data_IF_210063550495
#
_entry.id   IF_210063550495
#
_cell.length_a   1.000
_cell.length_b   1.000
_cell.length_c   1.000
_cell.angle_alpha   90.00
_cell.angle_beta   90.00
_cell.angle_gamma   90.00
#
_symmetry.space_group_name_H-M   'P 1'
#
loop_
_entity.id
_entity.type
_entity.pdbx_description
1 polymer ?
#
# COMPACT_ATOMS: atom_id res chain seq x y z
N UNK A 1 -20.43 -28.62 7.33
CA UNK A 1 -18.97 -27.49 7.82
C UNK A 1 -20.12 -26.73 9.06
N UNK A 2 -18.60 -26.39 9.69
CA UNK A 2 -18.74 -25.21 10.50
C UNK A 2 -19.06 -23.85 10.69
N UNK A 3 -20.26 -23.60 10.48
CA UNK A 3 -20.54 -21.74 9.66
C UNK A 3 -19.61 -21.12 10.70
N UNK A 4 -19.32 -21.56 11.69
CA UNK A 4 -18.44 -20.39 12.59
C UNK A 4 -17.14 -20.59 12.10
N UNK A 5 -16.54 -21.91 11.50
CA UNK A 5 -14.95 -21.90 10.55
C UNK A 5 -15.14 -21.00 9.34
N UNK A 6 -16.27 -21.17 8.41
CA UNK A 6 -16.12 -20.60 7.09
C UNK A 6 -16.48 -19.11 7.51
N UNK A 7 -17.41 -18.54 8.54
CA UNK A 7 -17.03 -16.83 8.74
C UNK A 7 -15.75 -16.12 9.02
N UNK A 8 -14.95 -17.18 9.98
CA UNK A 8 -13.92 -16.95 10.42
C UNK A 8 -12.56 -16.77 9.20
N UNK A 9 -12.55 -17.74 8.27
CA UNK A 9 -11.68 -17.57 7.21
C UNK A 9 -11.90 -16.69 6.10
N UNK A 10 -13.27 -16.59 5.98
CA UNK A 10 -14.14 -15.00 4.69
C UNK A 10 -13.31 -14.16 5.41
N UNK A 11 -13.49 -14.06 6.94
CA UNK A 11 -13.32 -12.43 7.38
C UNK A 11 -11.73 -12.74 7.43
N UNK A 12 -11.10 -13.80 7.43
CA UNK A 12 -9.44 -13.37 7.31
C UNK A 12 -9.38 -13.38 6.25
N UNK A 13 -9.64 -13.97 5.36
CA UNK A 13 -9.07 -13.68 3.57
C UNK A 13 -9.63 -12.03 3.03
N UNK A 14 -10.56 -11.60 3.23
CA UNK A 14 -11.50 -10.12 2.98
C UNK A 14 -10.28 -9.06 4.23
N UNK A 15 -9.72 -9.79 5.13
CA UNK A 15 -8.92 -8.70 5.81
C UNK A 15 -7.17 -8.72 5.24
N UNK A 16 -6.72 -9.94 5.12
CA UNK A 16 -5.52 -9.96 3.91
C UNK A 16 -5.79 -9.24 2.80
N UNK A 17 -7.21 -9.52 1.80
CA UNK A 17 -6.71 -8.65 0.70
C UNK A 17 -7.03 -7.03 0.74
N UNK A 18 -7.91 -6.56 1.81
CA UNK A 18 -7.43 -5.16 2.60
C UNK A 18 -6.43 -4.67 2.80
N UNK A 19 -5.15 -5.32 3.04
CA UNK A 19 -4.10 -5.29 3.44
C UNK A 19 -2.99 -5.32 2.64
N UNK A 20 -3.37 -6.05 1.70
CA UNK A 20 -2.58 -6.46 0.32
C UNK A 20 -3.08 -4.94 -0.84
N UNK A 21 -4.86 -4.88 -0.67
CA UNK A 21 -4.95 -3.54 -1.69
C UNK A 21 -4.40 -2.25 -1.50
N UNK A 22 -4.19 -1.99 0.08
CA UNK A 22 -3.91 -0.67 0.58
C UNK A 22 -2.22 -0.55 0.45
N UNK A 23 -1.71 -1.58 0.57
CA UNK A 23 -0.26 -1.63 0.50
C UNK A 23 0.31 -1.74 -1.26
N UNK A 24 -0.43 -1.85 -2.15
CA UNK A 24 -0.46 -1.32 -3.89
C UNK A 24 -0.58 -0.08 -3.69
N UNK A 25 -1.99 0.47 -3.05
CA UNK A 25 -1.93 1.70 -3.59
C UNK A 25 -1.41 2.89 -3.04
N UNK A 26 -0.72 2.20 -2.19
CA UNK A 26 0.42 3.15 -0.94
C UNK A 26 1.48 3.46 -1.98
N UNK A 27 1.67 2.26 -2.35
CA UNK A 27 2.95 2.17 -3.66
C UNK A 27 3.03 3.04 -4.31
N UNK A 28 1.60 2.79 -5.40
CA UNK A 28 1.20 3.94 -6.38
C UNK A 28 1.32 4.90 -6.34
N UNK A 29 0.77 5.38 -5.19
CA UNK A 29 0.44 6.95 -4.89
C UNK A 29 2.12 7.57 -4.24
N UNK A 30 2.71 6.38 -3.81
CA UNK A 30 4.08 7.14 -3.83
C UNK A 30 5.06 7.27 -4.71
N UNK A 31 4.40 6.70 -6.20
CA UNK A 31 4.74 6.92 -7.44
C UNK A 31 4.72 8.31 -7.92
N UNK A 32 3.57 8.60 -7.63
CA UNK A 32 2.72 9.64 -7.95
C UNK A 32 3.40 10.91 -7.33
N UNK A 33 3.10 10.65 -6.25
CA UNK A 33 4.32 11.69 -5.33
C UNK A 33 5.38 12.46 -5.61
N UNK A 34 5.87 10.87 -6.31
CA UNK A 34 7.58 11.54 -6.73
C UNK A 34 7.61 11.85 -8.17
N UNK A 35 7.07 11.54 -8.53
CA UNK A 35 6.50 12.03 -9.87
C UNK A 35 6.19 14.12 -9.94
N UNK A 36 4.94 14.09 -9.17
CA UNK A 36 4.83 15.51 -8.47
C UNK A 36 6.12 16.29 -7.88
N UNK A 37 7.22 15.78 -7.40
CA UNK A 37 8.08 16.14 -6.58
C UNK A 37 9.07 16.39 -7.44
N UNK A 38 8.96 15.62 -8.29
CA UNK A 38 9.93 15.81 -9.65
C UNK A 38 9.42 17.21 -10.88
N UNK A 39 8.33 17.18 -10.90
CA UNK A 39 7.39 18.17 -12.10
C UNK A 39 7.82 19.36 -11.49
N UNK A 40 7.02 19.67 -10.18
CA UNK A 40 6.96 21.04 -9.23
C UNK A 40 8.13 21.79 -9.32
N UNK A 41 9.27 21.22 -9.00
CA UNK A 41 10.35 22.45 -9.30
C UNK A 41 10.64 22.32 -10.78
N UNK A 42 10.66 22.31 -12.04
CA UNK A 42 10.80 22.29 -12.93
C UNK A 42 9.79 23.23 -13.86
N UNK A 43 8.56 22.99 -13.35
CA UNK A 43 7.57 24.21 -13.28
C UNK A 43 7.54 25.28 -12.99
N UNK A 44 8.45 25.35 -11.44
CA UNK A 44 8.04 26.43 -10.79
C UNK A 44 9.48 27.49 -11.42
N UNK A 45 10.49 26.55 -11.80
CA UNK A 45 12.00 27.14 -12.51
C UNK A 45 11.51 27.81 -13.71
N UNK A 46 10.60 27.15 -14.41
CA UNK A 46 10.02 27.66 -15.94
C UNK A 46 9.16 28.69 -15.78
N UNK A 47 8.39 28.80 -14.39
CA UNK A 47 7.65 30.19 -14.06
C UNK A 47 8.33 31.22 -13.91
N UNK A 48 9.03 30.71 -12.86
CA UNK A 48 10.39 32.20 -13.10
C UNK A 48 11.33 32.44 -14.06
N UNK A 49 11.62 32.41 -14.69
CA UNK A 49 12.12 32.36 -15.60
C UNK A 49 11.28 32.92 -17.03
N UNK A 50 10.45 32.44 -17.02
CA UNK A 50 9.11 33.24 -17.91
C UNK A 50 8.49 34.43 -17.66
N UNK A 51 8.47 34.72 -16.33
CA UNK A 51 7.76 36.30 -15.90
C UNK A 51 8.96 37.30 -14.79
N UNK A 52 9.89 36.73 -15.42
CA UNK A 52 11.25 37.71 -14.24
C UNK A 52 10.23 37.59 -12.61
N UNK A 53 10.02 36.39 -12.41
CA UNK A 53 9.22 35.28 -11.35
C UNK A 53 10.40 36.01 -10.18
N UNK A 54 9.68 36.14 -9.06
CA UNK A 54 10.69 36.68 -7.65
C UNK A 54 11.46 35.39 -7.30
N UNK A 55 12.64 35.88 -7.06
CA UNK A 55 13.33 34.76 -6.37
C UNK A 55 13.45 34.37 -5.96
N UNK A 56 13.01 34.31 -4.73
CA UNK A 56 12.13 32.91 -3.44
C UNK A 56 11.76 31.99 -4.61
N UNK A 57 10.78 31.95 -5.43
CA UNK A 57 10.33 30.85 -6.44
C UNK A 57 11.57 29.95 -6.81
N UNK A 58 13.17 29.95 -7.09
CA UNK A 58 13.95 29.72 -7.78
C UNK A 58 14.54 29.33 -6.32
N UNK A 59 14.60 29.43 -5.15
CA UNK A 59 15.16 29.11 -3.83
C UNK A 59 14.07 27.87 -3.37
N UNK A 60 12.72 28.34 -3.53
CA UNK A 60 11.92 27.12 -3.71
C UNK A 60 11.93 25.79 -4.09
N UNK A 61 12.35 26.23 -5.50
CA UNK A 61 12.13 25.08 -6.99
C UNK A 61 13.59 24.38 -6.30
N UNK A 62 14.44 24.44 -5.68
CA UNK A 62 16.17 24.13 -5.55
C UNK A 62 15.84 23.12 -4.17
N UNK A 63 14.89 23.68 -3.20
CA UNK A 63 14.67 22.83 -1.92
C UNK A 63 14.13 21.77 -2.68
N UNK A 64 12.90 22.19 -2.79
CA UNK A 64 12.02 20.99 -3.29
C UNK A 64 12.75 19.95 -4.31
N UNK A 65 13.46 20.35 -5.25
CA UNK A 65 14.62 19.48 -6.15
C UNK A 65 15.55 18.18 -5.01
N UNK A 66 15.95 19.18 -3.87
CA UNK A 66 16.56 18.22 -2.93
C UNK A 66 15.81 17.56 -2.14
N UNK A 67 14.71 17.54 -1.58
CA UNK A 67 13.83 16.56 -1.52
C UNK A 67 13.53 15.51 -2.27
N UNK A 68 13.12 16.11 -3.39
CA UNK A 68 12.76 14.92 -4.54
C UNK A 68 14.40 13.95 -4.81
N UNK A 69 15.06 14.60 -4.33
CA UNK A 69 16.27 13.72 -5.14
C UNK A 69 16.62 12.54 -3.85
N UNK A 70 16.40 13.17 -2.45
CA UNK A 70 16.44 11.95 -1.29
C UNK A 70 15.28 11.23 -1.20
N UNK A 71 14.29 11.57 -1.20
CA UNK A 71 13.13 10.61 -1.67
C UNK A 71 13.26 9.63 -2.76
N UNK A 72 13.63 10.16 -3.98
CA UNK A 72 14.07 9.28 -5.21
C UNK A 72 14.97 8.04 -4.76
N UNK A 73 16.08 8.59 -4.15
CA UNK A 73 17.30 7.47 -3.51
C UNK A 73 16.35 6.57 -2.64
N UNK A 74 15.83 7.10 -1.69
CA UNK A 74 15.57 6.27 -0.73
C UNK A 74 14.41 5.22 -1.25
N UNK A 75 13.57 5.84 -2.43
CA UNK A 75 12.64 4.77 -2.57
C UNK A 75 12.87 3.52 -3.66
N UNK A 76 14.10 4.20 -4.26
CA UNK A 76 14.51 3.24 -5.54
C UNK A 76 15.50 2.35 -4.62
N UNK A 77 16.31 2.37 -3.42
CA UNK A 77 17.14 1.51 -2.53
C UNK A 77 15.71 0.69 -2.05
N UNK A 78 14.66 0.87 -1.91
CA UNK A 78 13.73 -0.48 -1.36
C UNK A 78 13.16 -0.72 -2.44
N UNK A 79 12.78 -0.73 -3.68
CA UNK A 79 11.88 -1.15 -4.82
C UNK A 79 11.84 -2.60 -4.50
N UNK A 80 13.83 -2.90 -4.58
CA UNK A 80 13.53 -4.78 -4.04
C UNK A 80 12.87 -5.52 -3.05
N UNK A 81 12.79 -4.62 -2.02
CA UNK A 81 11.92 -4.58 -0.48
C UNK A 81 10.77 -4.50 -0.93
N UNK A 82 10.01 -3.50 -2.17
CA UNK A 82 8.65 -3.70 -2.16
C UNK A 82 8.17 -4.91 -3.25
N UNK A 83 9.14 -5.19 -4.03
CA UNK A 83 8.99 -6.43 -4.75
C UNK A 83 8.94 -8.00 -4.27
N UNK A 84 9.65 -8.25 -3.51
CA UNK A 84 9.43 -9.52 -2.09
C UNK A 84 8.37 -9.17 -1.27
N UNK A 85 8.39 -8.12 -1.10
CA UNK A 85 6.51 -7.95 0.02
C UNK A 85 5.42 -8.25 -1.11
N UNK A 86 5.29 -7.47 -2.75
CA UNK A 86 4.48 -8.12 -3.03
C UNK A 86 4.74 -9.32 -3.29
N UNK A 87 5.59 -10.35 -4.02
CA UNK A 87 5.69 -11.50 -3.55
C UNK A 87 5.08 -12.77 -2.70
N UNK A 88 5.53 -12.28 -1.22
CA UNK A 88 4.76 -12.76 0.17
C UNK A 88 3.84 -12.85 0.09
N UNK A 89 2.79 -11.86 -0.23
CA UNK A 89 1.59 -11.44 -0.27
C UNK A 89 0.63 -12.28 -0.98
N UNK A 90 1.19 -12.47 -2.13
CA UNK A 90 0.30 -13.01 -3.59
C UNK A 90 0.76 -14.25 -3.46
N UNK A 91 1.64 -14.94 -2.95
CA UNK A 91 1.56 -16.54 -2.35
C UNK A 91 0.80 -16.65 -1.19
N UNK A 92 0.24 -16.17 -0.08
CA UNK A 92 -0.28 -16.04 0.90
C UNK A 92 -1.69 -16.13 0.60
N UNK A 93 -2.05 -14.82 -0.64
CA UNK A 93 -2.98 -14.31 -0.80
C UNK A 93 -3.84 -15.90 -1.46
N UNK A 94 -3.05 -16.71 -2.63
CA UNK A 94 -3.51 -17.68 -3.47
C UNK A 94 -3.29 -18.78 -2.56
N UNK A 95 -2.55 -19.14 -1.55
CA UNK A 95 -2.56 -20.46 -0.48
C UNK A 95 -4.36 -20.15 0.32
N UNK A 96 -5.08 -19.46 0.84
CA UNK A 96 -5.76 -18.90 1.07
C UNK A 96 -6.97 -19.03 0.27
N UNK A 97 -7.17 -18.75 -1.07
CA UNK A 97 -7.77 -18.57 -2.61
C UNK A 97 -8.20 -20.26 -2.95
N UNK A 98 -7.37 -21.05 -2.84
CA UNK A 98 -6.93 -22.35 -2.93
C UNK A 98 -7.65 -22.97 -2.26
N UNK A 99 -7.12 -22.91 -0.46
CA UNK A 99 -7.32 -23.53 0.47
C UNK A 99 -9.39 -23.35 0.33
N UNK A 100 -9.68 -22.16 0.43
CA UNK A 100 -11.12 -21.84 0.20
C UNK A 100 -11.54 -22.16 -0.75
N UNK A 101 -11.40 -22.61 -1.78
CA UNK A 101 -12.20 -23.64 -3.14
C UNK A 101 -12.06 -24.99 -2.98
N UNK A 102 -11.04 -25.12 -2.53
CA UNK A 102 -10.99 -26.95 -2.17
C UNK A 102 -11.32 -27.63 -0.56
N UNK A 103 -12.42 -26.86 -0.28
CA UNK A 103 -13.40 -27.22 0.66
C UNK A 103 -12.76 -28.02 1.66
N UNK A 104 -11.62 -28.00 2.22
CA UNK A 104 -11.19 -28.95 3.32
C UNK A 104 -10.40 -28.31 4.19
N UNK A 105 -10.68 -27.51 5.50
CA UNK A 105 -10.30 -26.66 6.37
C UNK A 105 -10.10 -27.32 7.41
N UNK A 106 -9.42 -27.77 8.70
CA UNK A 106 -9.16 -27.76 9.78
C UNK A 106 -8.92 -26.05 10.48
N UNK A 107 -8.31 -26.23 12.22
CA UNK A 107 -8.36 -25.33 12.85
C UNK A 107 -6.92 -25.04 13.18
N UNK A 108 -6.01 -26.44 13.01
CA UNK A 108 -5.25 -26.03 13.06
C UNK A 108 -4.16 -25.14 11.68
N UNK A 109 -4.95 -25.57 10.72
CA UNK A 109 -4.77 -24.50 9.09
C UNK A 109 -4.95 -22.91 9.35
N UNK A 110 -5.63 -22.82 10.41
CA UNK A 110 -6.08 -21.33 10.67
C UNK A 110 -4.75 -20.74 11.42
N UNK A 111 -4.50 -21.78 12.27
CA UNK A 111 -3.39 -21.17 13.45
C UNK A 111 -2.06 -21.28 12.81
N UNK A 112 -1.55 -22.23 11.73
CA UNK A 112 -0.60 -21.87 11.11
C UNK A 112 -0.58 -20.28 10.19
N UNK A 113 -2.09 -20.23 9.21
CA UNK A 113 -1.77 -19.18 8.35
C UNK A 113 -1.76 -17.71 9.84
N UNK A 114 -2.55 -17.72 10.65
CA UNK A 114 -2.34 -16.85 11.61
C UNK A 114 -0.45 -16.81 12.08
N UNK A 115 -0.02 -17.51 12.40
CA UNK A 115 1.59 -17.36 12.60
C UNK A 115 2.12 -16.88 11.87
N UNK A 116 1.59 -17.50 10.12
CA UNK A 116 2.34 -16.74 9.01
C UNK A 116 2.48 -15.42 8.97
N UNK A 117 1.09 -14.84 8.95
CA UNK A 117 0.92 -13.81 8.39
C UNK A 117 1.22 -12.42 9.82
N UNK A 118 1.61 -13.35 11.51
CA UNK A 118 2.09 -12.29 12.07
C UNK A 118 3.83 -12.18 11.59
N UNK A 119 3.75 -13.50 11.64
CA UNK A 119 5.59 -13.23 11.01
C UNK A 119 5.84 -12.12 9.40
N UNK A 120 5.11 -12.19 8.91
CA UNK A 120 4.79 -11.43 7.83
C UNK A 120 4.88 -9.82 8.49
N UNK A 121 3.77 -9.60 9.28
CA UNK A 121 3.90 -8.06 9.60
C UNK A 121 4.96 -7.73 10.40
N UNK A 122 5.84 -9.02 11.28
CA UNK A 122 7.10 -8.36 11.69
C UNK A 122 8.03 -7.81 10.96
N UNK A 123 7.95 -8.86 9.81
CA UNK A 123 8.72 -8.35 8.67
C UNK A 123 9.07 -6.92 8.58
N UNK A 124 10.63 -6.68 8.09
CA UNK A 124 10.92 -4.75 7.82
C UNK A 124 10.08 -4.63 6.43
N UNK A 125 8.95 -3.90 6.74
CA UNK A 125 8.09 -3.54 5.94
C UNK A 125 8.82 -2.33 4.92
N UNK A 126 8.66 -2.40 3.67
CA UNK A 126 9.14 -1.02 3.15
C UNK A 126 8.52 0.25 3.62
N UNK A 127 9.72 1.34 3.78
CA UNK A 127 8.90 2.88 3.92
C UNK A 127 8.26 3.65 2.75
N UNK A 128 7.12 3.45 3.08
CA UNK A 128 6.04 4.26 2.46
C UNK A 128 6.23 5.79 2.56
N UNK A 129 5.97 6.82 1.64
CA UNK A 129 5.52 8.01 2.28
C UNK A 129 4.09 8.19 3.26
N UNK A 130 4.34 8.57 4.21
CA UNK A 130 3.35 8.33 5.53
C UNK A 130 2.41 9.21 4.88
N UNK A 131 1.81 9.94 4.18
CA UNK A 131 0.93 10.76 3.77
C UNK A 131 0.10 9.68 2.78
N UNK A 132 1.32 8.95 1.58
CA UNK A 132 0.42 7.99 1.08
C UNK A 132 -0.27 6.49 1.80
N UNK A 133 0.41 6.13 2.72
CA UNK A 133 -0.63 5.11 3.46
C UNK A 133 -1.82 5.38 3.67
N UNK A 134 -1.46 6.82 4.83
CA UNK A 134 -2.79 7.17 4.84
C UNK A 134 -3.79 7.12 4.05
N UNK A 135 -3.98 8.44 3.18
CA UNK A 135 -4.73 8.19 1.77
C UNK A 135 -5.28 6.98 1.14
N UNK A 136 -4.29 6.11 0.99
CA UNK A 136 -4.43 5.01 0.43
C UNK A 136 -5.47 3.53 0.84
N UNK A 137 -5.01 3.94 2.77
CA UNK A 137 -6.20 3.50 3.64
C UNK A 137 -7.39 3.67 3.37
N UNK A 138 -7.43 5.35 3.84
CA UNK A 138 -8.83 5.71 3.18
C UNK A 138 -9.53 5.51 1.83
N UNK A 139 -8.93 5.61 1.20
CA UNK A 139 -9.52 5.21 -0.25
C UNK A 139 -10.04 4.08 -0.37
N UNK A 140 -9.20 2.93 -0.03
CA UNK A 140 -9.47 1.47 0.55
C UNK A 140 -10.62 1.34 1.21
N UNK A 141 -10.94 1.51 2.20
CA UNK A 141 -11.59 1.70 3.06
C UNK A 141 -13.19 2.13 2.51
N UNK A 142 -12.84 3.12 1.51
CA UNK A 142 -14.53 3.75 1.24
C UNK A 142 -14.42 2.88 0.23
N UNK A 143 -13.76 2.09 -0.81
CA UNK A 143 -13.81 1.29 -1.68
C UNK A 143 -14.51 0.01 -1.43
N UNK A 144 -14.31 -0.04 -0.06
CA UNK A 144 -14.57 -1.66 0.14
C UNK A 144 -16.26 -1.80 1.25
N UNK A 145 -16.16 -0.70 2.06
CA UNK A 145 -17.50 0.15 2.45
C UNK A 145 -18.51 -0.25 0.93
N UNK A 146 -17.89 0.59 -0.12
CA UNK A 146 -19.20 0.51 -0.98
C UNK A 146 -19.54 -0.78 -1.51
N UNK A 147 -18.79 -1.68 -1.57
CA UNK A 147 -18.38 -3.20 -2.63
C UNK A 147 -19.14 -4.30 -0.73
N UNK A 148 -18.90 -3.22 -0.09
CA UNK A 148 -19.75 -4.45 1.58
C UNK A 148 -21.00 -3.40 1.70
N UNK A 149 -21.57 -2.60 0.86
CA UNK A 149 -22.94 -2.25 0.75
C UNK A 149 -24.26 -3.47 1.15
N UNK A 150 -23.56 -4.98 0.73
CA UNK A 150 -24.38 -6.04 1.19
C UNK A 150 -23.60 -7.09 2.30
N UNK A 151 -22.92 -6.08 3.42
CA UNK A 151 -22.87 -6.40 4.54
C UNK A 151 -21.43 -5.89 4.80
N UNK A 152 -21.81 -5.05 6.23
CA UNK A 152 -20.45 -4.40 7.49
C UNK A 152 -19.99 -5.56 8.30
N UNK A 153 -18.61 -5.33 8.67
CA UNK A 153 -17.51 -6.38 9.22
C UNK A 153 -18.11 -6.52 10.90
N UNK A 154 -19.29 -5.50 11.25
CA UNK A 154 -19.78 -4.98 12.73
C UNK A 154 -21.16 -5.26 12.64
N UNK A 155 -21.73 -6.21 11.59
CA UNK A 155 -23.00 -6.20 11.70
C UNK A 155 -23.00 -8.27 11.73
#
# INVERSE_FOLDING_TARGET
MNTNLENLIQNRWQNLALQHKSFFKSHDLSLFIQIGLLITPILLSLWSLTYDGPKYLDFIAMCLSIFALIYFINYWKNQELYMEWWEKYLVMYKEIETAYKQRGFTTDWLLEFDVRLNILNTLKKPPFHVWAKVWADHVVRKETMYANENKPWWE
#
